data_IF_281752094779
#
_entry.id   IF_281752094779
#
_cell.length_a   1.000
_cell.length_b   1.000
_cell.length_c   1.000
_cell.angle_alpha   90.00
_cell.angle_beta   90.00
_cell.angle_gamma   90.00
#
_symmetry.space_group_name_H-M   'P 1'
#
loop_
_entity.id
_entity.type
_entity.pdbx_description
1 polymer ?
#
# COMPACT_ATOMS: atom_id res chain seq x y z
N UNK A 1 -27.66 1.25 4.67
CA UNK A 1 -26.27 2.35 5.34
C UNK A 1 -24.94 1.47 5.40
N UNK A 2 -24.42 1.52 4.16
CA UNK A 2 -23.48 0.89 3.05
C UNK A 2 -22.10 1.65 3.84
N UNK A 3 -21.45 1.20 4.96
CA UNK A 3 -20.20 1.90 5.52
C UNK A 3 -18.96 1.65 4.54
N UNK A 4 -18.82 2.82 4.59
CA UNK A 4 -17.17 3.33 4.33
C UNK A 4 -16.23 1.74 4.38
N UNK A 5 -15.90 1.66 3.14
CA UNK A 5 -14.95 0.60 2.50
C UNK A 5 -13.94 1.24 1.88
N UNK A 6 -12.78 0.98 2.92
CA UNK A 6 -11.60 1.65 2.76
C UNK A 6 -10.87 1.71 1.47
N UNK A 7 -10.19 2.70 1.32
CA UNK A 7 -9.10 2.65 -0.09
C UNK A 7 -7.67 1.51 -0.09
N UNK A 8 -7.24 0.72 -0.45
CA UNK A 8 -5.39 0.09 -0.50
C UNK A 8 -5.03 1.60 -1.24
N UNK A 9 -4.42 1.78 -0.05
CA UNK A 9 -2.67 2.41 -1.02
C UNK A 9 -2.02 1.73 -1.40
N UNK A 10 -2.44 2.17 -3.02
CA UNK A 10 -1.43 1.37 -3.77
C UNK A 10 -0.39 2.48 -4.00
N UNK A 11 0.86 2.14 -3.91
CA UNK A 11 2.60 3.09 -4.31
C UNK A 11 3.02 2.32 -4.88
N UNK A 12 3.23 2.56 -6.64
CA UNK A 12 4.51 1.78 -6.86
C UNK A 12 6.18 2.14 -5.78
N UNK A 13 6.52 1.21 -5.66
CA UNK A 13 7.71 1.41 -4.91
C UNK A 13 9.12 2.00 -5.78
N UNK A 14 9.29 3.27 -5.95
CA UNK A 14 10.51 3.26 -6.79
C UNK A 14 11.39 4.03 -6.31
N UNK A 15 12.53 3.68 -6.04
CA UNK A 15 14.23 4.76 -5.54
C UNK A 15 13.90 5.65 -6.92
N UNK A 16 13.21 5.80 -8.22
CA UNK A 16 13.29 6.80 -8.87
C UNK A 16 12.62 7.56 -8.82
N UNK A 17 13.30 8.68 -8.86
CA UNK A 17 12.40 10.10 -9.04
C UNK A 17 10.86 10.28 -9.78
N UNK A 18 10.53 11.19 -9.35
CA UNK A 18 8.58 11.33 -10.05
C UNK A 18 8.78 11.15 -11.35
N UNK A 19 7.91 10.64 -12.41
CA UNK A 19 8.39 10.85 -13.71
C UNK A 19 8.43 12.01 -14.01
N UNK A 20 8.87 12.94 -14.82
CA UNK A 20 9.38 13.99 -15.61
C UNK A 20 8.93 14.67 -14.36
N UNK A 21 9.47 14.74 -13.27
CA UNK A 21 10.16 15.68 -11.83
C UNK A 21 11.53 15.39 -11.39
N UNK A 22 12.53 15.46 -11.99
CA UNK A 22 13.82 14.80 -11.68
C UNK A 22 14.42 15.22 -10.70
N UNK A 23 14.23 15.93 -9.96
CA UNK A 23 14.99 16.64 -9.01
C UNK A 23 13.72 16.76 -7.59
N UNK A 24 12.73 15.86 -8.11
CA UNK A 24 11.84 15.81 -6.54
C UNK A 24 12.01 13.95 -6.17
N UNK A 25 11.85 13.63 -5.16
CA UNK A 25 11.69 12.47 -4.45
C UNK A 25 10.88 12.24 -3.74
N UNK A 26 10.13 10.90 -3.92
CA UNK A 26 9.17 9.89 -3.18
C UNK A 26 9.29 10.16 -1.66
N UNK A 27 7.72 10.42 -0.99
CA UNK A 27 8.12 10.49 0.72
C UNK A 27 8.27 8.53 0.89
N UNK A 28 8.31 9.07 1.50
CA UNK A 28 8.23 7.08 2.68
C UNK A 28 7.14 6.72 2.59
N UNK A 29 6.87 5.49 2.81
CA UNK A 29 5.64 4.67 2.19
C UNK A 29 4.43 5.09 3.99
N UNK A 30 5.40 5.61 5.33
CA UNK A 30 4.60 5.96 6.52
C UNK A 30 4.13 6.83 6.62
N UNK A 31 5.12 7.84 6.23
CA UNK A 31 4.54 9.52 5.90
C UNK A 31 3.72 9.29 4.52
N UNK A 32 3.87 8.43 3.78
CA UNK A 32 2.10 8.97 2.64
C UNK A 32 1.11 7.91 3.29
N UNK A 33 1.11 7.13 3.93
CA UNK A 33 0.24 5.81 4.24
C UNK A 33 -0.31 7.19 5.59
N UNK A 34 0.16 7.97 6.41
CA UNK A 34 -0.26 8.86 7.41
C UNK A 34 -0.77 10.11 6.77
N UNK A 35 -0.20 10.55 6.20
CA UNK A 35 -0.58 11.71 4.68
C UNK A 35 -2.35 11.27 4.22
N UNK A 36 -2.34 9.72 3.78
CA UNK A 36 -3.64 9.58 3.26
C UNK A 36 -4.27 9.47 3.74
N UNK A 37 -3.92 8.19 5.41
CA UNK A 37 -4.99 8.57 6.19
C UNK A 37 -5.84 9.31 6.60
N UNK A 38 -5.00 10.55 7.13
CA UNK A 38 -5.18 12.16 7.53
C UNK A 38 -6.42 12.70 6.42
N UNK A 39 -5.90 12.59 5.28
CA UNK A 39 -7.14 12.96 4.23
C UNK A 39 -8.27 12.05 3.94
N UNK A 40 -8.35 10.85 4.46
CA UNK A 40 -9.43 9.92 4.20
C UNK A 40 -10.50 10.08 5.47
N UNK A 41 -9.83 10.29 6.47
CA UNK A 41 -10.19 11.16 7.90
C UNK A 41 -11.17 12.15 7.90
N UNK A 42 -11.18 13.09 6.99
CA UNK A 42 -12.12 14.37 6.74
C UNK A 42 -13.60 13.98 6.07
N UNK A 43 -13.87 12.82 5.66
CA UNK A 43 -14.94 12.48 5.04
C UNK A 43 -15.19 11.23 5.77
N UNK A 44 -14.21 10.30 6.29
CA UNK A 44 -14.96 9.37 6.96
C UNK A 44 -14.48 9.12 8.69
N UNK A 45 -14.41 9.64 9.48
CA UNK A 45 -13.81 9.50 10.70
C UNK A 45 -13.17 7.87 11.18
N UNK A 46 -14.25 6.80 10.40
CA UNK A 46 -13.91 5.50 10.88
C UNK A 46 -12.62 5.10 9.79
N UNK A 47 -12.06 5.75 9.00
CA UNK A 47 -11.09 5.43 8.03
C UNK A 47 -9.78 4.50 8.91
N UNK A 48 -9.74 3.61 8.30
CA UNK A 48 -8.47 3.02 8.35
C UNK A 48 -7.22 2.30 7.90
N UNK A 49 -6.32 1.97 7.60
CA UNK A 49 -5.37 0.95 6.65
C UNK A 49 -5.25 -0.53 7.25
N UNK A 50 -5.63 -1.01 5.91
CA UNK A 50 -5.29 -2.39 5.94
C UNK A 50 -4.54 -3.07 5.25
N UNK A 51 -3.85 -2.73 4.70
CA UNK A 51 -2.76 -2.95 3.94
C UNK A 51 -2.51 -2.23 2.71
N UNK A 52 -1.35 -2.92 2.29
CA UNK A 52 -0.43 -2.27 1.38
C UNK A 52 -0.97 -3.52 -0.10
N UNK A 53 -1.12 -3.04 -1.57
CA UNK A 53 -1.07 -3.53 -2.46
C UNK A 53 0.18 -2.79 -3.23
N UNK A 54 1.08 -4.20 -3.45
CA UNK A 54 2.51 -3.51 -4.40
C UNK A 54 2.30 -3.98 -5.58
N UNK A 55 2.92 -3.15 -6.38
CA UNK A 55 2.87 -3.60 -7.90
C UNK A 55 4.21 -3.87 -8.79
N UNK A 56 4.32 -5.15 -8.52
CA UNK A 56 6.14 -6.08 -8.77
C UNK A 56 6.08 -6.63 -10.58
N UNK A 57 5.56 -5.95 -11.37
CA UNK A 57 5.34 -6.04 -12.52
C UNK A 57 6.64 -6.14 -13.47
N UNK A 58 7.44 -5.15 -12.76
CA UNK A 58 9.17 -5.53 -13.36
C UNK A 58 10.01 -5.93 -12.77
N UNK A 59 9.62 -6.62 -11.76
CA UNK A 59 10.34 -7.54 -10.68
C UNK A 59 10.73 -9.36 -10.76
N UNK A 60 11.46 -9.83 -11.03
CA UNK A 60 11.04 -11.19 -10.74
C UNK A 60 10.70 -11.65 -9.82
N UNK A 61 9.89 -12.82 -9.53
CA UNK A 61 9.29 -13.58 -8.53
C UNK A 61 9.78 -13.61 -7.04
N UNK A 62 10.83 -13.49 -7.13
CA UNK A 62 11.69 -13.61 -5.99
C UNK A 62 11.66 -12.53 -5.20
N UNK A 63 12.02 -11.45 -5.97
CA UNK A 63 12.61 -9.88 -5.91
C UNK A 63 10.71 -9.64 -5.41
N UNK A 64 10.01 -9.99 -5.89
CA UNK A 64 8.57 -9.46 -5.62
C UNK A 64 8.07 -10.21 -3.94
N UNK A 65 8.44 -11.43 -4.03
CA UNK A 65 8.59 -11.52 -2.58
C UNK A 65 9.15 -11.02 -1.45
N UNK A 66 10.30 -11.00 -1.85
CA UNK A 66 11.41 -9.83 -0.52
C UNK A 66 10.72 -9.00 -0.85
N UNK A 67 10.83 -7.97 -1.90
CA UNK A 67 9.74 -6.36 -1.42
C UNK A 67 8.68 -6.28 -0.60
N UNK A 68 7.91 -7.26 -0.76
CA UNK A 68 6.81 -7.67 -0.25
C UNK A 68 6.88 -7.83 1.44
N UNK A 69 8.00 -8.91 1.36
CA UNK A 69 8.20 -9.03 3.11
C UNK A 69 8.81 -7.57 3.91
N UNK A 70 9.83 -6.97 3.09
CA UNK A 70 10.52 -6.13 3.47
C UNK A 70 9.70 -4.65 4.20
N UNK A 71 8.84 -4.77 3.05
CA UNK A 71 7.73 -3.70 3.23
C UNK A 71 6.70 -3.76 4.04
N UNK A 72 6.01 -5.26 4.52
CA UNK A 72 5.04 -5.38 5.72
C UNK A 72 5.79 -5.90 6.36
N UNK A 73 7.23 -6.02 6.88
CA UNK A 73 8.26 -5.99 8.33
C UNK A 73 8.21 -4.00 8.62
N UNK A 74 8.05 -3.49 7.54
CA UNK A 74 8.46 -2.18 7.57
C UNK A 74 6.98 -1.12 7.80
N UNK A 75 6.04 -1.88 7.48
CA UNK A 75 4.82 -1.07 7.52
C UNK A 75 3.87 -1.80 9.08
N UNK A 76 3.96 -2.91 9.63
CA UNK A 76 3.63 -3.93 10.57
C UNK A 76 1.70 -4.20 9.89
N UNK A 77 1.59 -4.10 8.29
CA UNK A 77 0.65 -4.27 7.60
C UNK A 77 0.95 -5.22 6.51
N UNK A 78 -0.39 -6.55 6.31
CA UNK A 78 -0.19 -7.25 5.50
C UNK A 78 0.17 -6.80 3.68
N UNK A 79 1.30 -6.97 3.30
CA UNK A 79 1.74 -6.57 1.45
C UNK A 79 1.55 -7.75 0.94
N UNK A 80 0.99 -7.22 -0.73
CA UNK A 80 0.75 -8.17 -1.38
C UNK A 80 0.93 -7.65 -2.45
N UNK A 81 1.17 -8.24 -3.43
CA UNK A 81 0.93 -8.24 -4.78
C UNK A 81 -0.14 -8.71 -5.48
N UNK A 82 -1.55 -8.27 -5.32
CA UNK A 82 -2.64 -8.55 -6.02
C UNK A 82 -2.36 -9.41 -7.17
N UNK A 83 -1.43 -8.91 -8.36
CA UNK A 83 -1.67 -9.70 -9.52
C UNK A 83 -0.76 -10.86 -9.53
N UNK A 84 0.45 -10.94 -8.82
CA UNK A 84 0.98 -12.06 -8.76
C UNK A 84 0.74 -13.45 -7.80
N UNK A 85 0.17 -13.04 -6.54
CA UNK A 85 0.10 -14.01 -5.28
C UNK A 85 -1.52 -13.86 -4.93
N UNK A 86 -2.54 -13.31 -5.79
CA UNK A 86 -3.72 -13.32 -5.44
C UNK A 86 -4.09 -11.83 -3.85
N UNK A 87 -5.15 -11.53 -4.07
CA UNK A 87 -5.31 -10.43 -2.82
C UNK A 87 -6.04 -10.74 -1.75
N UNK A 88 -6.48 -12.38 -1.10
CA UNK A 88 -6.89 -12.88 -0.06
C UNK A 88 -6.33 -12.34 1.10
N UNK A 89 -4.70 -12.20 1.64
CA UNK A 89 -4.30 -11.52 2.39
C UNK A 89 -5.18 -10.14 2.84
N UNK A 90 -5.28 -9.35 1.89
CA UNK A 90 -5.63 -7.71 1.90
C UNK A 90 -7.68 -8.22 2.39
N UNK A 91 -8.28 -8.97 1.61
CA UNK A 91 -9.03 -9.32 1.82
C UNK A 91 -9.47 -9.58 3.58
N UNK A 92 -8.83 -10.62 3.81
CA UNK A 92 -9.12 -11.41 5.25
C UNK A 92 -8.61 -10.02 6.45
N UNK A 93 -7.80 -9.39 5.87
CA UNK A 93 -7.86 -8.32 6.77
C UNK A 93 -8.60 -6.81 6.87
N UNK A 94 -9.55 -6.78 5.73
CA UNK A 94 -10.57 -6.32 5.47
C UNK A 94 -11.53 -6.57 6.28
N UNK A 95 -12.16 -7.91 6.21
CA UNK A 95 -12.89 -8.95 7.03
C UNK A 95 -12.92 -8.46 8.30
N UNK A 96 -11.62 -8.67 9.11
CA UNK A 96 -11.15 -8.29 10.87
C UNK A 96 -11.51 -7.21 11.33
N UNK A 97 -12.29 -6.29 10.34
CA UNK A 97 -12.32 -4.66 11.12
C UNK A 97 -13.69 -4.28 11.65
#
# INVERSE_FOLDING_TARGET
MLGARCSPISTTFATRPMRGLPEFSLPGLEALRDLSLTLARIVNPGCKVVGVSLNTSRLTDDDALEICARTEAQLGLPVVDPFRHGADRLVTALDTL
#
